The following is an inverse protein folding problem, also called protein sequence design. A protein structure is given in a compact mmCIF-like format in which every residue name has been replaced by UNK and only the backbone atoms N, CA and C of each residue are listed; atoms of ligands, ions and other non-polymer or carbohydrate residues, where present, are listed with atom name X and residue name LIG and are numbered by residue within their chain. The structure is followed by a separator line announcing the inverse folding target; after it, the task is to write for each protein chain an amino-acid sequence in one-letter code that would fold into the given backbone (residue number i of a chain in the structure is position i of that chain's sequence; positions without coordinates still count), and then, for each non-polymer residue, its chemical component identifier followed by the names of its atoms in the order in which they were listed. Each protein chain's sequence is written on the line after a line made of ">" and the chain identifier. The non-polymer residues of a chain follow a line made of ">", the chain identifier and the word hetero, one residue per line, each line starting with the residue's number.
data_IF_926014108405
#
_entry.id   IF_926014108405
#
_cell.length_a   1.000
_cell.length_b   1.000
_cell.length_c   1.000
_cell.angle_alpha   90.00
_cell.angle_beta   90.00
_cell.angle_gamma   90.00
#
_symmetry.space_group_name_H-M   'P 1'
#
loop_
_entity.id
_entity.type
_entity.pdbx_description
1 polymer ?
#
# COMPACT_ATOMS: atom_id res chain seq x y z
N UNK A 1 2.04 -25.93 7.57
CA UNK A 1 1.69 -24.61 8.14
C UNK A 1 1.63 -23.94 6.57
N UNK A 2 0.72 -24.14 5.98
CA UNK A 2 0.63 -23.02 4.59
C UNK A 2 -0.02 -22.07 4.55
N UNK A 3 -0.63 -22.08 5.75
CA UNK A 3 -1.91 -20.63 6.33
C UNK A 3 -0.90 -19.44 6.24
N UNK A 4 0.19 -19.70 7.08
CA UNK A 4 0.79 -18.42 7.80
C UNK A 4 1.79 -17.91 6.54
N UNK A 5 2.26 -19.03 5.46
CA UNK A 5 3.18 -17.95 4.45
C UNK A 5 2.03 -18.06 3.48
N UNK A 6 0.97 -17.80 3.44
CA UNK A 6 -0.06 -16.98 2.62
C UNK A 6 -0.49 -16.05 2.98
N UNK A 7 -0.93 -16.31 3.85
CA UNK A 7 -1.31 -14.54 5.07
C UNK A 7 -0.23 -13.96 5.18
N UNK A 8 1.28 -13.71 5.23
CA UNK A 8 1.94 -13.08 4.92
C UNK A 8 2.57 -12.43 3.53
N UNK A 9 2.27 -12.94 2.55
CA UNK A 9 2.48 -13.36 1.12
C UNK A 9 1.63 -12.31 1.09
N UNK A 10 0.17 -12.33 1.49
CA UNK A 10 -1.36 -11.41 1.31
C UNK A 10 -0.28 -9.67 2.06
N UNK A 11 -0.52 -9.93 3.21
CA UNK A 11 -0.18 -8.46 3.44
C UNK A 11 1.35 -7.79 3.07
N UNK A 12 1.94 -8.73 2.54
CA UNK A 12 3.27 -7.91 1.62
C UNK A 12 2.71 -7.08 0.27
N UNK A 13 1.61 -7.94 -0.21
CA UNK A 13 1.16 -7.27 -1.37
C UNK A 13 0.16 -6.16 -1.09
N UNK A 14 -0.76 -6.33 -0.15
CA UNK A 14 -1.33 -4.72 0.33
C UNK A 14 -0.35 -3.85 0.47
N UNK A 15 0.99 -3.95 1.64
CA UNK A 15 2.30 -2.98 1.17
C UNK A 15 2.55 -2.19 0.25
N UNK A 16 2.89 -3.24 -0.46
CA UNK A 16 3.22 -2.79 -2.29
C UNK A 16 1.48 -2.27 -2.94
N UNK A 17 0.62 -2.19 -2.70
CA UNK A 17 -0.38 -1.62 -3.43
C UNK A 17 -0.55 -0.34 -2.90
N UNK A 18 -0.37 -0.10 -1.33
CA UNK A 18 -0.56 1.11 -0.53
C UNK A 18 1.14 2.06 -1.49
N UNK A 19 2.05 1.50 -1.37
CA UNK A 19 3.79 2.55 -2.06
C UNK A 19 2.50 2.59 -3.57
N UNK A 20 2.12 1.69 -4.37
CA UNK A 20 1.92 1.86 -5.87
C UNK A 20 1.04 3.26 -5.71
N UNK A 21 -0.30 2.87 -5.10
CA UNK A 21 -1.68 3.75 -4.88
C UNK A 21 -0.87 5.42 -4.27
N UNK A 22 -0.10 5.34 -3.46
CA UNK A 22 0.02 6.70 -3.06
C UNK A 22 1.15 7.41 -3.65
N UNK A 23 2.55 6.85 -4.61
CA UNK A 23 2.70 6.87 -6.02
C UNK A 23 2.18 7.64 -7.00
N UNK A 24 1.22 6.93 -7.59
CA UNK A 24 0.53 7.20 -8.89
C UNK A 24 -0.37 8.41 -8.20
N UNK A 25 -1.32 8.69 -6.64
CA UNK A 25 -2.29 9.81 -6.93
C UNK A 25 -1.29 10.85 -6.32
N UNK A 26 0.12 10.63 -6.25
CA UNK A 26 0.68 12.23 -5.86
C UNK A 26 1.76 12.63 -6.95
N UNK A 27 1.24 11.98 -8.05
CA UNK A 27 2.29 12.38 -9.50
C UNK A 27 1.20 12.69 -10.76
N UNK A 28 1.71 13.66 -11.62
CA UNK A 28 0.79 13.52 -12.60
C UNK A 28 1.17 12.19 -13.87
N UNK A 29 0.45 12.11 -14.61
CA UNK A 29 0.68 11.08 -15.75
C UNK A 29 1.90 11.08 -16.73
N UNK A 30 3.15 12.21 -16.69
CA UNK A 30 4.05 12.08 -16.95
C UNK A 30 5.13 12.67 -16.23
N UNK A 31 4.93 12.38 -14.99
CA UNK A 31 6.03 12.07 -13.90
C UNK A 31 6.85 10.49 -14.03
N UNK A 32 8.17 10.04 -13.51
CA UNK A 32 8.46 9.15 -13.21
C UNK A 32 7.77 8.58 -12.00
N UNK A 33 7.95 7.51 -12.20
CA UNK A 33 7.01 6.82 -10.73
C UNK A 33 8.16 6.48 -9.84
N UNK A 34 8.08 6.61 -8.94
CA UNK A 34 9.12 5.76 -7.90
C UNK A 34 8.96 4.22 -7.52
N UNK A 35 7.94 4.06 -7.81
CA UNK A 35 7.01 2.42 -7.59
C UNK A 35 7.80 1.83 -8.90
N UNK A 36 8.53 1.88 -9.06
CA UNK A 36 9.36 0.86 -10.56
C UNK A 36 10.82 0.53 -9.77
N UNK A 37 11.34 -0.65 -10.94
CA UNK A 37 12.51 -0.99 -10.42
C UNK A 37 13.62 -0.45 -11.89
N UNK A 38 14.39 0.69 -11.83
CA UNK A 38 15.07 1.36 -12.54
C UNK A 38 16.46 0.53 -12.83
N UNK A 39 16.11 -0.25 -14.18
CA UNK A 39 17.36 -1.06 -14.08
C UNK A 39 18.43 -0.33 -14.39
N UNK A 40 19.43 -0.84 -14.56
CA UNK A 40 21.16 -0.38 -14.23
C UNK A 40 21.10 0.80 -13.37
N UNK A 41 20.64 1.04 -12.36
CA UNK A 41 20.64 2.21 -11.61
C UNK A 41 20.54 1.75 -9.96
N UNK A 42 18.82 1.11 -9.75
CA UNK A 42 19.03 0.99 -8.73
C UNK A 42 19.57 -0.43 -8.30
N UNK A 43 20.29 -0.69 -6.68
CA UNK A 43 20.01 -1.81 -6.27
C UNK A 43 18.80 -1.86 -5.26
N UNK A 44 18.89 -3.33 -5.04
CA UNK A 44 17.85 -3.92 -4.15
C UNK A 44 17.69 -2.60 -2.66
N UNK A 45 18.40 -2.57 -2.67
CA UNK A 45 18.65 -1.45 -0.97
C UNK A 45 17.75 -0.24 -1.66
N UNK A 46 18.52 0.43 -2.93
CA UNK A 46 17.41 1.69 -3.22
C UNK A 46 16.15 1.53 -3.63
N UNK A 47 15.69 0.54 -4.23
CA UNK A 47 14.45 0.00 -4.02
C UNK A 47 13.24 0.17 -3.30
N UNK A 48 14.43 -0.75 -2.07
CA UNK A 48 13.61 -1.22 -0.78
C UNK A 48 13.23 0.24 -0.12
N UNK A 49 14.12 0.78 0.07
CA UNK A 49 14.55 2.29 0.76
C UNK A 49 13.25 3.15 0.02
N UNK A 50 13.32 3.43 -1.48
CA UNK A 50 12.13 4.16 -1.89
C UNK A 50 10.70 3.51 -1.65
N UNK A 51 10.69 2.17 -1.81
CA UNK A 51 9.22 1.44 -1.08
C UNK A 51 8.74 1.92 0.09
N UNK A 52 9.65 1.53 1.14
CA UNK A 52 9.58 1.78 2.45
C UNK A 52 8.65 3.44 2.50
N UNK A 53 9.75 4.69 2.13
CA UNK A 53 9.05 5.85 2.02
C UNK A 53 8.01 6.46 1.66
N UNK A 54 7.61 5.13 0.22
CA UNK A 54 6.27 5.48 0.05
C UNK A 54 4.86 4.64 0.73
N UNK A 55 5.62 3.86 1.58
CA UNK A 55 4.56 3.20 2.36
C UNK A 55 4.56 3.79 3.98
N UNK A 56 5.30 4.57 3.86
CA UNK A 56 5.65 5.92 5.41
C UNK A 56 4.33 6.78 4.59
N UNK A 57 4.11 7.19 3.86
CA UNK A 57 3.50 8.46 2.89
C UNK A 57 2.23 7.87 3.10
N UNK A 58 1.89 6.69 2.56
CA UNK A 58 0.70 5.82 2.28
C UNK A 58 -0.24 5.52 3.20
N UNK A 59 0.72 4.88 4.31
CA UNK A 59 0.18 4.88 5.73
C UNK A 59 -0.69 6.23 6.60
N UNK A 60 0.70 7.35 6.52
CA UNK A 60 0.31 9.04 6.91
C UNK A 60 -0.88 9.31 6.22
N UNK A 61 -0.85 9.21 4.70
CA UNK A 61 -2.42 9.89 3.97
C UNK A 61 -3.75 9.21 4.78
N UNK A 62 -3.49 7.97 4.48
CA UNK A 62 -4.83 6.79 3.96
C UNK A 62 -5.20 6.61 5.74
N UNK A 63 -4.71 5.70 5.80
CA UNK A 63 -4.69 5.11 7.23
C UNK A 63 -4.57 5.77 8.57
N UNK A 64 -4.08 7.07 8.23
CA UNK A 64 -3.44 8.53 9.62
C UNK A 64 -2.37 7.98 10.53
N UNK A 65 -2.02 6.69 10.55
CA UNK A 65 -0.89 6.24 10.84
C UNK A 65 0.70 7.06 10.96
N UNK A 66 1.23 6.62 11.63
CA UNK A 66 2.96 7.07 11.41
C UNK A 66 3.48 5.83 11.70
N UNK A 67 4.05 5.37 10.59
CA UNK A 67 5.41 4.52 10.56
C UNK A 67 6.72 4.97 10.32
N UNK A 68 7.88 4.59 11.20
CA UNK A 68 8.60 4.67 11.41
C UNK A 68 10.21 4.44 9.82
N UNK A 69 9.99 6.06 9.87
CA UNK A 69 11.52 5.69 8.48
C UNK A 69 12.59 6.37 8.70
N UNK A 70 13.77 5.61 8.46
CA UNK A 70 15.46 6.12 8.87
C UNK A 70 15.69 6.77 7.57
N UNK A 71 16.01 8.28 7.31
CA UNK A 71 16.35 8.66 6.48
C UNK A 71 18.19 8.63 5.80
N UNK A 72 18.08 8.34 4.51
CA UNK A 72 19.38 7.90 4.60
C UNK A 72 21.03 8.67 4.76
N UNK A 73 20.59 9.91 4.84
CA UNK A 73 21.33 10.49 6.18
C UNK A 73 21.44 10.57 7.47
N UNK A 74 20.54 10.28 8.20
CA UNK A 74 20.36 10.35 9.37
C UNK A 74 21.84 10.05 10.08
N UNK A 75 22.76 9.48 10.16
CA UNK A 75 23.83 8.84 10.64
C UNK A 75 24.82 10.72 10.49
N UNK A 76 24.57 10.99 9.61
CA UNK A 76 25.57 12.52 8.77
C UNK A 76 24.85 13.21 9.59
N UNK A 77 23.60 13.30 10.07
CA UNK A 77 22.97 14.35 10.40
C UNK A 77 23.19 14.55 11.85
N UNK A 78 23.04 13.09 12.35
CA UNK A 78 23.16 13.07 14.33
C UNK A 78 24.89 13.68 14.42
N UNK A 79 25.73 13.08 13.59
CA UNK A 79 27.40 13.73 13.89
C UNK A 79 27.37 14.61 13.31
N UNK A 80 26.78 15.40 12.93
CA UNK A 80 27.29 16.98 11.94
C UNK A 80 27.96 18.12 12.79
N UNK A 81 27.92 17.69 14.08
CA UNK A 81 28.95 18.44 15.20
C UNK A 81 30.46 17.93 15.67
N UNK A 82 30.23 16.55 15.23
CA UNK A 82 31.64 15.96 15.81
C UNK A 82 32.26 16.01 14.16
N UNK A 83 33.71 16.13 14.36
CA UNK A 83 35.40 15.98 13.34
C UNK A 83 36.01 15.18 13.75
N UNK A 84 36.60 14.59 12.71
CA UNK A 84 38.14 13.61 12.98
C UNK A 84 37.37 12.21 12.37
N UNK A 85 38.73 11.04 12.68
CA UNK A 85 38.20 10.15 12.29
C UNK A 85 37.27 9.23 13.17
N UNK A 86 36.97 9.03 14.54
CA UNK A 86 36.46 8.93 15.22
C UNK A 86 35.03 9.30 14.86
N UNK A 87 34.25 10.30 14.16
CA UNK A 87 33.10 10.69 14.10
C UNK A 87 32.71 9.95 12.53
N UNK A 88 33.64 9.45 11.35
CA UNK A 88 33.77 8.39 10.35
C UNK A 88 33.48 6.81 10.81
N UNK A 89 34.28 7.06 11.90
CA UNK A 89 33.81 5.10 12.76
C UNK A 89 32.68 5.27 12.91
N UNK A 90 32.12 5.85 14.08
CA UNK A 90 30.68 6.18 14.24
C UNK A 90 29.83 6.17 13.29
N UNK A 91 29.65 6.99 12.24
CA UNK A 91 28.61 6.96 11.18
C UNK A 91 29.12 5.08 10.59
N UNK A 92 30.02 4.85 10.33
CA UNK A 92 30.23 4.01 9.63
C UNK A 92 29.31 2.51 10.48
N UNK A 93 29.90 2.48 12.23
CA UNK A 93 29.12 1.76 12.63
C UNK A 93 27.70 1.81 13.06
N UNK A 94 26.81 3.08 12.94
CA UNK A 94 25.82 3.88 12.67
C UNK A 94 24.80 3.07 11.50
N UNK A 95 25.45 3.49 10.66
CA UNK A 95 25.30 3.14 8.82
C UNK A 95 24.82 1.65 8.37
N UNK A 96 25.75 0.68 9.35
CA UNK A 96 25.55 -0.78 9.32
C UNK A 96 24.50 -0.96 10.11
N UNK A 97 24.50 -0.02 11.28
CA UNK A 97 23.25 -0.90 12.19
C UNK A 97 21.30 -0.54 11.41
N UNK A 98 22.03 0.53 11.10
CA UNK A 98 20.71 1.46 10.01
C UNK A 98 19.98 0.00 9.02
N UNK A 99 21.45 0.25 8.14
CA UNK A 99 21.26 -1.16 6.96
C UNK A 99 20.55 -2.53 7.86
N UNK A 100 21.03 -2.90 8.64
CA UNK A 100 20.43 -3.76 8.90
C UNK A 100 18.89 -3.78 9.76
N UNK A 101 18.54 -3.12 9.88
CA UNK A 101 17.12 -2.55 11.00
C UNK A 101 16.06 -2.33 9.99
N UNK A 102 16.67 -1.86 8.58
CA UNK A 102 15.77 -1.03 7.83
C UNK A 102 15.90 -2.56 6.28
N UNK A 103 16.63 -2.94 6.10
CA UNK A 103 16.83 -4.00 4.96
C UNK A 103 16.44 -5.30 5.81
N UNK A 104 17.24 -5.80 6.74
CA UNK A 104 17.20 -6.97 7.08
C UNK A 104 16.02 -7.54 8.09
N UNK A 105 15.73 -6.41 8.98
CA UNK A 105 14.75 -6.80 10.16
C UNK A 105 13.37 -6.27 9.45
N UNK A 106 12.98 -5.63 8.27
CA UNK A 106 11.83 -4.60 8.12
C UNK A 106 10.90 -6.39 7.30
N UNK A 107 9.98 -6.26 8.13
CA UNK A 107 9.01 -7.44 7.94
C UNK A 107 8.35 -7.25 6.85
N UNK A 108 7.80 -5.92 6.62
CA UNK A 108 6.93 -5.25 5.95
C UNK A 108 7.22 -5.48 3.75
N UNK A 109 8.72 -5.52 3.88
CA UNK A 109 9.26 -5.93 2.58
C UNK A 109 10.22 -7.41 2.12
N UNK A 110 9.70 -7.97 3.07
CA UNK A 110 10.76 -9.33 3.25
C UNK A 110 9.78 -10.64 3.32
N UNK A 111 9.86 -11.32 1.82
CA UNK A 111 9.36 -12.42 1.90
C UNK A 111 9.35 -14.02 2.46
N UNK A 112 10.76 -13.32 3.29
CA UNK A 112 11.14 -14.48 4.06
C UNK A 112 11.94 -13.82 4.93
N UNK A 113 12.56 -14.77 6.32
CA UNK A 113 13.39 -13.99 6.94
C UNK A 113 14.64 -13.60 6.63
N UNK A 114 15.09 -12.60 6.43
CA UNK A 114 16.53 -12.08 5.70
C UNK A 114 17.47 -12.03 7.26
N UNK A 115 18.13 -13.01 7.00
CA UNK A 115 19.24 -13.09 8.23
C UNK A 115 20.66 -13.58 7.86
N UNK A 116 21.29 -12.85 6.42
CA UNK A 116 22.50 -12.82 5.70
C UNK A 116 22.67 -12.40 4.26
N UNK A 117 23.32 -12.11 3.77
CA UNK A 117 23.69 -11.22 2.50
C UNK A 117 22.92 -11.96 1.17
N UNK A 118 22.80 -13.56 1.20
CA UNK A 118 22.45 -14.48 0.67
C UNK A 118 20.97 -14.48 0.21
N UNK A 119 20.14 -14.30 1.44
CA UNK A 119 18.83 -14.25 1.97
C UNK A 119 18.22 -13.22 1.44
N UNK A 120 19.25 -12.06 1.83
CA UNK A 120 19.24 -10.44 1.32
C UNK A 120 18.51 -10.44 -0.44
N UNK A 121 20.15 -11.29 -1.02
CA UNK A 121 19.98 -11.03 -2.25
C UNK A 121 18.57 -11.94 -3.37
N UNK A 122 18.26 -12.84 -2.32
CA UNK A 122 17.28 -13.95 -2.89
C UNK A 122 15.90 -12.71 -2.79
N UNK A 123 15.94 -12.00 -1.31
CA UNK A 123 14.60 -11.82 -1.57
C UNK A 123 14.27 -10.47 -2.39
N UNK A 124 15.85 -9.86 -2.18
CA UNK A 124 15.57 -8.33 -3.28
C UNK A 124 15.02 -9.05 -4.53
N UNK A 125 15.32 -9.96 -5.40
CA UNK A 125 15.49 -10.59 -6.35
C UNK A 125 13.77 -10.75 -6.43
N UNK A 126 12.96 -11.55 -5.50
CA UNK A 126 11.92 -11.88 -5.70
C UNK A 126 10.42 -10.51 -5.33
N UNK A 127 11.20 -8.99 -4.76
CA UNK A 127 10.94 -7.76 -4.80
C UNK A 127 10.52 -7.45 -5.92
N UNK A 128 11.89 -7.38 -6.65
CA UNK A 128 11.95 -6.85 -7.67
C UNK A 128 10.90 -7.56 -9.02
N UNK A 129 10.56 -8.72 -9.08
CA UNK A 129 10.13 -9.66 -10.03
C UNK A 129 8.64 -9.15 -9.58
N UNK A 130 7.91 -8.86 -8.15
CA UNK A 130 6.38 -8.57 -7.91
C UNK A 130 6.36 -7.00 -8.15
N UNK A 131 7.49 -5.89 -7.80
CA UNK A 131 7.68 -4.46 -8.27
C UNK A 131 7.26 -4.68 -10.14
N UNK A 132 8.01 -5.34 -10.87
CA UNK A 132 7.62 -5.09 -12.10
C UNK A 132 6.51 -5.81 -13.00
N UNK A 133 6.03 -7.22 -11.60
CA UNK A 133 4.61 -6.71 -12.30
C UNK A 133 3.49 -6.19 -12.25
N UNK A 134 4.01 -5.45 -11.09
CA UNK A 134 2.44 -4.13 -11.08
C UNK A 134 2.98 -2.82 -11.71
N UNK A 135 4.33 -2.51 -11.62
CA UNK A 135 4.73 -1.23 -12.60
C UNK A 135 4.13 -0.97 -13.99
N UNK A 136 3.66 -1.93 -14.59
CA UNK A 136 3.41 -2.13 -15.74
C UNK A 136 1.75 -1.69 -16.02
N UNK A 137 1.37 -1.61 -15.04
CA UNK A 137 -0.21 -1.55 -14.77
C UNK A 137 -0.48 -0.41 -13.66
N UNK A 138 -1.41 0.46 -14.34
CA UNK A 138 -2.17 1.57 -13.76
C UNK A 138 -3.06 1.21 -12.56
N UNK A 139 -3.32 1.97 -11.20
CA UNK A 139 -4.34 1.19 -10.10
C UNK A 139 -5.50 2.77 -10.48
N UNK A 140 -4.98 3.83 -10.28
CA UNK A 140 -5.67 5.04 -10.32
C UNK A 140 -6.24 5.23 -11.53
N UNK A 141 -7.48 5.33 -12.10
CA UNK A 141 -8.60 5.76 -13.18
C UNK A 141 -8.99 6.93 -13.27
N UNK A 142 -9.58 7.33 -13.89
CA UNK A 142 -10.14 8.29 -13.60
C UNK A 142 -11.84 8.08 -13.77
N UNK A 143 -11.55 6.75 -14.76
CA UNK A 143 -13.10 5.97 -14.96
C UNK A 143 -13.42 5.03 -13.98
N UNK A 144 -14.67 4.71 -13.38
CA UNK A 144 -14.72 3.74 -12.52
C UNK A 144 -14.70 2.17 -12.55
N UNK A 145 -13.61 1.82 -12.30
CA UNK A 145 -13.10 0.86 -12.44
C UNK A 145 -13.13 -0.05 -10.73
N UNK A 146 -13.96 -1.08 -11.02
CA UNK A 146 -14.00 -2.51 -9.83
C UNK A 146 -12.24 -2.80 -9.44
N UNK A 147 -11.21 -2.97 -10.45
CA UNK A 147 -10.76 -3.94 -11.00
C UNK A 147 -9.25 -4.39 -9.50
N UNK A 148 -9.06 -3.01 -8.83
CA UNK A 148 -8.74 -3.33 -7.12
C UNK A 148 -9.52 -4.39 -6.43
N UNK A 149 -11.23 -3.74 -6.18
CA UNK A 149 -12.36 -4.62 -5.36
C UNK A 149 -11.97 -6.06 -6.09
N UNK A 150 -12.48 -6.44 -7.22
CA UNK A 150 -12.03 -7.42 -7.87
C UNK A 150 -10.89 -8.58 -8.04
N UNK A 151 -10.04 -7.41 -8.18
CA UNK A 151 -8.99 -8.20 -7.68
C UNK A 151 -8.36 -8.66 -6.22
N UNK A 152 -8.43 -7.73 -5.26
CA UNK A 152 -8.35 -8.07 -3.59
C UNK A 152 -10.01 -9.31 -3.78
N UNK A 153 -10.41 -9.08 -3.83
CA UNK A 153 -11.84 -10.82 -3.59
C UNK A 153 -11.07 -11.57 -4.77
N UNK A 154 -10.51 -11.96 -5.58
CA UNK A 154 -9.91 -12.70 -6.16
C UNK A 154 -8.76 -13.35 -5.21
N UNK A 155 -8.04 -12.63 -4.92
CA UNK A 155 -6.81 -12.93 -4.09
C UNK A 155 -7.61 -13.74 -2.55
N UNK A 156 -8.51 -12.68 -2.35
CA UNK A 156 -9.21 -13.29 -1.01
C UNK A 156 -9.74 -14.48 -1.07
N UNK A 157 -10.44 -14.96 -2.01
CA UNK A 157 -11.24 -16.11 -2.70
C UNK A 157 -10.16 -17.52 -2.40
N UNK A 158 -9.81 -17.51 -2.86
CA UNK A 158 -8.19 -18.45 -2.95
C UNK A 158 -7.40 -18.35 -1.61
N UNK A 159 -7.55 -18.39 -0.63
CA UNK A 159 -6.99 -18.60 0.35
C UNK A 159 -7.26 -18.04 1.99
N UNK A 160 -8.24 -16.90 2.22
CA UNK A 160 -9.39 -16.12 3.42
C UNK A 160 -10.60 -16.42 3.34
N UNK A 161 -11.49 -16.59 2.47
CA UNK A 161 -12.53 -16.94 2.52
C UNK A 161 -13.10 -18.34 3.23
N UNK A 162 -12.57 -19.70 3.12
CA UNK A 162 -12.85 -20.79 3.72
C UNK A 162 -12.63 -20.72 5.13
N UNK A 163 -12.24 -19.70 5.78
CA UNK A 163 -11.75 -19.88 7.28
C UNK A 163 -12.66 -19.05 8.13
N UNK A 164 -13.32 -18.01 7.51
CA UNK A 164 -13.93 -16.92 8.35
C UNK A 164 -14.99 -16.37 7.83
N UNK A 165 -15.49 -17.36 6.60
CA UNK A 165 -17.16 -16.77 6.20
C UNK A 165 -17.58 -15.20 5.75
N UNK A 166 -16.78 -14.76 5.44
CA UNK A 166 -16.92 -13.15 5.01
C UNK A 166 -16.90 -13.29 3.44
N UNK A 167 -18.36 -12.90 3.03
CA UNK A 167 -18.63 -12.44 1.56
C UNK A 167 -18.84 -11.16 1.46
N UNK A 168 -17.98 -10.60 0.39
CA UNK A 168 -18.54 -9.27 -0.16
C UNK A 168 -19.60 -9.46 -0.94
N UNK A 169 -20.78 -8.31 -0.84
CA UNK A 169 -21.65 -8.23 -1.78
C UNK A 169 -21.23 -8.04 -3.01
N UNK A 170 -21.49 -8.26 -4.45
CA UNK A 170 -21.16 -8.14 -5.62
C UNK A 170 -21.46 -6.43 -5.79
N UNK A 171 -20.45 -5.72 -6.52
CA UNK A 171 -20.86 -4.44 -7.05
C UNK A 171 -21.99 -4.38 -8.25
N UNK A 172 -22.47 -5.07 -8.69
CA UNK A 172 -23.54 -4.86 -9.21
C UNK A 172 -24.96 -5.27 -8.47
N UNK A 173 -24.54 -6.01 -7.63
CA UNK A 173 -26.02 -6.00 -6.42
C UNK A 173 -26.40 -5.07 -5.27
N UNK A 174 -25.20 -4.24 -5.23
CA UNK A 174 -25.34 -3.07 -4.64
C UNK A 174 -25.71 -1.93 -4.84
N UNK A 175 -24.96 -2.02 -6.31
CA UNK A 175 -25.60 -0.73 -7.44
C UNK A 175 -26.80 -1.10 -8.11
N UNK A 176 -27.91 -2.32 -7.94
CA UNK A 176 -29.05 -1.71 -8.47
C UNK A 176 -30.22 -1.84 -7.36
N UNK A 177 -29.40 -2.05 -5.72
CA UNK A 177 -30.03 -1.64 -4.86
C UNK A 177 -30.36 0.33 -4.63
N UNK A 178 -29.02 0.72 -4.49
CA UNK A 178 -29.10 1.75 -4.66
C UNK A 178 -29.72 2.56 -5.56
N UNK A 179 -29.99 2.21 -7.15
CA UNK A 179 -30.41 2.44 -8.26
C UNK A 179 -32.09 2.28 -8.15
N UNK A 180 -32.34 1.07 -7.22
CA UNK A 180 -33.65 0.98 -7.28
C UNK A 180 -34.53 2.17 -5.85
N UNK A 181 -33.60 3.01 -5.13
CA UNK A 181 -33.95 3.94 -4.49
C UNK A 181 -34.47 5.42 -5.60
N UNK A 182 -35.44 5.90 -4.32
CA UNK A 182 -36.18 7.03 -5.29
C UNK A 182 -35.35 8.16 -4.41
N UNK A 183 -33.62 8.31 -4.83
CA UNK A 183 -32.54 9.28 -4.24
C UNK A 183 -33.42 10.56 -4.69
N UNK A 184 -33.70 11.16 -5.85
CA UNK A 184 -34.16 12.38 -5.91
C UNK A 184 -34.94 13.32 -5.13
N UNK A 185 -36.02 11.97 -4.65
CA UNK A 185 -37.47 12.03 -3.74
C UNK A 185 -36.87 12.72 -2.39
N UNK A 186 -36.02 11.88 -2.00
CA UNK A 186 -34.90 11.57 -0.69
C UNK A 186 -34.04 12.60 -0.39
N UNK A 187 -33.64 13.24 -1.78
CA UNK A 187 -32.88 14.89 -1.59
C UNK A 187 -33.70 15.90 -1.86
N UNK A 188 -34.69 15.65 -2.84
CA UNK A 188 -35.57 17.56 -2.54
C UNK A 188 -36.28 17.16 -1.40
N UNK A 189 -36.47 18.05 -0.70
CA UNK A 189 -37.40 18.11 0.47
C UNK A 189 -37.48 19.67 0.85
N UNK A 190 -38.83 19.88 0.57
CA UNK A 190 -38.87 21.69 0.96
C UNK A 190 -38.61 22.44 0.75
N UNK A 191 -38.52 21.98 -1.33
CA UNK A 191 -37.37 22.96 -1.79
C UNK A 191 -36.04 23.31 -1.68
N UNK A 192 -35.24 22.22 -0.79
CA UNK A 192 -34.44 22.28 -0.52
C UNK A 192 -33.51 20.67 -0.58
N UNK A 193 -32.00 21.37 -1.44
CA UNK A 193 -31.34 19.98 -1.73
C UNK A 193 -30.76 19.04 -0.45
N UNK A 194 -30.13 18.34 -0.29
CA UNK A 194 -30.09 18.03 1.19
C UNK A 194 -29.64 16.27 0.63
N UNK A 195 -27.93 16.50 0.86
CA UNK A 195 -27.47 14.70 0.99
C UNK A 195 -28.05 13.96 2.41
N UNK A 196 -28.97 12.88 1.69
CA UNK A 196 -29.08 11.84 2.61
C UNK A 196 -28.52 11.60 3.69
N UNK A 197 -28.33 11.26 5.27
CA UNK A 197 -27.63 10.58 6.32
C UNK A 197 -27.44 9.22 5.92
N UNK A 198 -26.83 8.41 5.18
CA UNK A 198 -26.59 6.54 4.87
C UNK A 198 -25.61 6.23 6.18
N UNK A 199 -26.28 5.49 7.00
CA UNK A 199 -25.72 4.21 7.52
C UNK A 199 -25.88 2.91 7.16
N UNK A 200 -24.71 2.39 7.52
CA UNK A 200 -24.61 1.00 7.56
C UNK A 200 -24.26 0.15 8.64
N UNK A 201 -24.77 -0.46 9.44
CA UNK A 201 -24.03 -0.90 10.82
C UNK A 201 -23.53 -2.78 10.45
N UNK A 202 -23.54 -3.29 9.07
CA UNK A 202 -22.39 -3.65 8.94
C UNK A 202 -22.07 -3.89 7.60
N UNK A 203 -21.37 -3.22 7.52
CA UNK A 203 -20.70 -2.03 6.22
C UNK A 203 -19.60 -3.49 5.69
N UNK A 204 -18.79 -4.39 6.38
CA UNK A 204 -17.77 -4.75 6.29
C UNK A 204 -17.17 -4.02 5.35
N UNK A 205 -16.61 -4.82 4.11
CA UNK A 205 -15.49 -3.31 3.61
C UNK A 205 -15.85 -1.75 2.73
N UNK A 206 -17.40 -1.71 3.17
CA UNK A 206 -18.18 -0.20 3.12
C UNK A 206 -18.03 -0.73 1.50
N UNK A 207 -18.73 -1.64 0.89
CA UNK A 207 -19.38 -1.92 -1.01
C UNK A 207 -20.45 -1.15 -0.95
N UNK A 208 -21.19 -0.81 0.40
CA UNK A 208 -22.80 -0.25 0.17
C UNK A 208 -22.58 1.38 0.39
N UNK A 209 -21.75 1.87 1.14
CA UNK A 209 -21.59 2.82 1.33
C UNK A 209 -20.60 4.01 0.28
N UNK A 210 -19.94 2.87 -0.32
CA UNK A 210 -19.15 3.48 -1.88
C UNK A 210 -19.76 3.65 -2.75
N UNK A 211 -21.01 2.77 -3.08
CA UNK A 211 -22.04 3.04 -4.21
C UNK A 211 -22.86 4.17 -3.93
N UNK A 212 -23.26 4.20 -2.79
CA UNK A 212 -24.24 5.09 -2.09
C UNK A 212 -23.17 7.00 -2.61
N UNK A 213 -22.23 6.63 -2.04
CA UNK A 213 -21.36 7.65 -2.64
C UNK A 213 -21.43 8.45 -4.24
N UNK A 214 -21.12 7.18 -5.13
CA UNK A 214 -21.37 7.32 -6.29
C UNK A 214 -22.91 7.62 -6.90
N UNK A 215 -23.53 6.58 -6.24
CA UNK A 215 -25.42 6.77 -6.63
C UNK A 215 -26.04 8.39 -6.06
N UNK A 216 -24.92 9.06 -5.46
CA UNK A 216 -25.43 10.71 -4.89
C UNK A 216 -24.73 11.30 -5.79
N UNK A 217 -23.92 11.49 -5.93
CA UNK A 217 -22.67 12.46 -6.75
C UNK A 217 -23.70 12.24 -8.23
#
# INVERSE_FOLDING_TARGET
>A
NNVSDKENAFNKLIVLFICKLVDEISKDDNDIMDFQYKQGTDTYESLQDRLQKLHQKGMEEFMKEKIFYVESDYAERLFKQYTGVQRKSAIEELNQTIRILKFYSNNDFTFKDVHNEELFYQNGKALVEVVQLFEQYRIVYPSKHQFLGDLFEQLLNKGFKQNEGQFFTPIPITRFIWDSLPLEKIMHKDDRYKFPKVIDYACGAGHFLTEAIESIN
#
